data_IF_334648297475
#
_entry.id   IF_334648297475
#
_cell.length_a   1.000
_cell.length_b   1.000
_cell.length_c   1.000
_cell.angle_alpha   90.00
_cell.angle_beta   90.00
_cell.angle_gamma   90.00
#
_symmetry.space_group_name_H-M   'P 1'
#
loop_
_entity.id
_entity.type
_entity.pdbx_description
1 polymer ?
#
# COMPACT_ATOMS: atom_id res chain seq x y z
N UNK A 1 6.53 22.04 -0.50
CA UNK A 1 7.44 20.66 -0.52
C UNK A 1 6.73 20.02 0.71
N UNK A 2 5.93 18.76 0.43
CA UNK A 2 5.94 17.84 1.51
C UNK A 2 6.59 16.92 2.64
N UNK A 3 6.58 17.10 3.73
CA UNK A 3 7.62 16.32 4.67
C UNK A 3 6.65 14.91 5.03
N UNK A 4 7.68 13.63 5.31
CA UNK A 4 6.97 13.07 6.20
C UNK A 4 7.48 12.17 6.98
N UNK A 5 7.10 11.45 8.08
CA UNK A 5 7.47 10.52 8.89
C UNK A 5 7.59 8.93 8.66
N UNK A 6 8.52 8.45 8.60
CA UNK A 6 8.49 6.71 8.38
C UNK A 6 8.13 6.34 10.07
N UNK A 7 7.19 5.55 10.35
CA UNK A 7 6.87 5.61 11.55
C UNK A 7 6.73 3.33 11.40
N UNK A 8 7.71 2.74 12.19
CA UNK A 8 7.90 1.58 11.69
C UNK A 8 7.07 0.61 13.23
N UNK A 9 7.05 1.54 14.15
CA UNK A 9 6.68 0.89 16.42
C UNK A 9 6.09 2.02 16.21
N UNK A 10 5.12 1.23 17.54
CA UNK A 10 4.54 2.08 18.80
C UNK A 10 4.09 4.10 17.58
N UNK A 11 2.75 3.21 17.27
CA UNK A 11 1.90 3.80 16.22
C UNK A 11 1.50 5.14 16.95
N UNK A 12 1.40 4.97 18.07
CA UNK A 12 0.45 6.08 18.74
C UNK A 12 1.29 7.21 19.03
N UNK A 13 2.79 7.04 19.75
CA UNK A 13 3.29 7.79 20.20
C UNK A 13 3.73 8.63 18.78
N UNK A 14 4.58 7.94 17.72
CA UNK A 14 5.32 8.06 16.82
C UNK A 14 4.12 9.36 15.88
N UNK A 15 3.01 8.80 16.20
CA UNK A 15 1.99 10.17 15.19
C UNK A 15 1.57 10.79 16.13
N UNK A 16 1.54 11.07 17.23
CA UNK A 16 1.98 12.71 17.97
C UNK A 16 2.98 13.00 17.78
N UNK A 17 4.15 12.38 17.74
CA UNK A 17 5.60 13.71 17.91
C UNK A 17 5.31 13.86 16.53
N UNK A 18 5.00 12.69 15.29
CA UNK A 18 4.90 13.62 13.90
C UNK A 18 3.82 14.58 13.64
N UNK A 19 2.57 15.04 14.29
CA UNK A 19 1.71 16.09 14.62
C UNK A 19 2.27 16.80 15.34
N UNK A 20 2.87 17.01 16.82
CA UNK A 20 3.74 18.02 17.28
C UNK A 20 4.56 18.62 16.62
N UNK A 21 5.53 18.18 15.42
CA UNK A 21 6.65 18.46 14.73
C UNK A 21 6.07 18.88 13.68
N UNK A 22 4.73 19.09 13.08
CA UNK A 22 4.05 19.55 11.77
C UNK A 22 4.31 19.07 10.73
N UNK A 23 4.52 17.78 10.92
CA UNK A 23 4.97 16.79 9.59
C UNK A 23 3.65 17.05 8.61
N UNK A 24 3.70 16.87 7.22
CA UNK A 24 2.40 16.72 6.74
C UNK A 24 1.72 15.27 6.31
N UNK A 25 2.84 14.45 6.57
CA UNK A 25 2.51 12.96 6.49
C UNK A 25 3.12 11.56 7.46
N UNK A 26 2.84 10.28 7.39
CA UNK A 26 3.02 9.63 7.86
C UNK A 26 3.04 8.57 7.65
N UNK A 27 4.19 7.95 7.51
CA UNK A 27 4.34 6.62 6.77
C UNK A 27 4.45 5.12 7.43
N UNK A 28 3.66 4.40 7.39
CA UNK A 28 3.15 3.79 8.65
C UNK A 28 3.73 2.00 8.31
N UNK A 29 4.57 1.31 8.48
CA UNK A 29 5.07 0.33 7.72
C UNK A 29 4.22 -0.70 8.71
N UNK A 30 3.46 -1.43 7.75
CA UNK A 30 1.89 -2.33 8.30
C UNK A 30 2.65 -3.94 8.57
N UNK A 31 3.79 -4.37 8.45
CA UNK A 31 4.38 -5.73 9.02
C UNK A 31 4.24 -6.01 9.86
N UNK A 32 3.86 -5.23 10.37
CA UNK A 32 3.95 -5.53 12.08
C UNK A 32 2.17 -4.72 12.79
N UNK A 33 1.59 -4.42 11.75
CA UNK A 33 0.27 -4.03 12.15
C UNK A 33 -0.58 -4.93 12.40
N UNK A 34 -0.54 -4.66 14.04
CA UNK A 34 -1.51 -5.54 15.05
C UNK A 34 -2.76 -4.52 15.81
N UNK A 35 -3.38 -3.83 14.67
CA UNK A 35 -4.55 -3.09 15.46
C UNK A 35 -5.79 -3.63 15.55
N UNK A 36 -6.21 -3.44 17.06
CA UNK A 36 -7.42 -4.19 16.68
C UNK A 36 -8.49 -2.72 16.40
N UNK A 37 -9.89 -3.49 16.45
CA UNK A 37 -11.15 -2.13 15.78
C UNK A 37 -10.58 -1.03 16.43
N UNK A 38 -10.74 -0.87 17.94
CA UNK A 38 -10.54 0.10 19.03
C UNK A 38 -9.13 0.58 18.55
N UNK A 39 -8.16 0.45 18.71
CA UNK A 39 -6.72 0.70 18.46
C UNK A 39 -6.52 1.16 16.93
N UNK A 40 -7.27 0.88 15.55
CA UNK A 40 -7.02 1.32 14.30
C UNK A 40 -7.84 2.96 14.89
N UNK A 41 -9.25 2.58 15.49
CA UNK A 41 -9.98 4.05 15.62
C UNK A 41 -9.22 5.09 16.19
N UNK A 42 -8.60 4.90 17.11
CA UNK A 42 -7.98 5.75 18.06
C UNK A 42 -6.46 6.41 17.41
N UNK A 43 -5.79 5.15 16.24
CA UNK A 43 -4.98 6.11 15.58
C UNK A 43 -5.60 7.04 13.96
N UNK A 44 -6.40 6.39 13.88
CA UNK A 44 -7.45 7.69 12.48
C UNK A 44 -7.91 8.77 13.54
N UNK A 45 -8.05 9.05 15.16
CA UNK A 45 -8.71 10.08 14.90
C UNK A 45 -7.52 11.32 15.47
N UNK A 46 -6.10 10.24 15.77
CA UNK A 46 -5.14 11.11 15.63
C UNK A 46 -4.30 11.80 14.74
N UNK A 47 -4.53 10.85 13.49
CA UNK A 47 -4.19 11.20 12.23
C UNK A 47 -4.77 12.53 11.81
N UNK A 48 -6.23 12.46 12.36
CA UNK A 48 -7.72 13.55 11.46
C UNK A 48 -7.21 15.03 12.61
N UNK A 49 -6.80 14.77 14.08
CA UNK A 49 -6.56 15.67 15.13
C UNK A 49 -5.17 16.15 14.52
N UNK A 50 -4.53 15.88 14.03
CA UNK A 50 -3.58 16.59 13.66
C UNK A 50 -2.92 16.90 12.08
N UNK A 51 -4.21 16.95 11.24
CA UNK A 51 -4.42 16.84 9.48
C UNK A 51 -3.01 16.32 9.26
N UNK A 52 -3.13 15.35 9.77
CA UNK A 52 -1.79 14.23 8.76
C UNK A 52 -2.48 13.44 7.64
N UNK A 53 -1.78 13.51 6.48
CA UNK A 53 -1.65 12.46 5.37
C UNK A 53 -1.27 11.27 6.13
N UNK A 54 -1.67 9.93 5.50
CA UNK A 54 -1.50 8.41 5.80
C UNK A 54 -1.29 7.66 5.00
N UNK A 55 -0.17 7.09 4.52
CA UNK A 55 0.74 6.18 3.72
C UNK A 55 0.96 4.82 4.46
N UNK A 56 0.86 3.33 3.84
CA UNK A 56 1.27 2.11 4.39
C UNK A 56 2.03 1.95 3.76
N UNK A 57 3.67 1.30 4.15
CA UNK A 57 4.99 0.85 3.52
C UNK A 57 4.52 -0.94 4.16
N UNK A 58 4.73 -1.43 2.91
CA UNK A 58 4.70 -2.94 3.46
C UNK A 58 5.77 -4.17 2.89
N UNK A 59 6.68 -3.05 2.25
CA UNK A 59 8.40 -3.78 1.76
C UNK A 59 8.00 -4.30 0.51
N UNK A 60 8.85 -5.47 0.44
CA UNK A 60 8.92 -6.26 -0.54
C UNK A 60 7.77 -7.02 -1.31
N UNK A 61 6.46 -7.29 0.15
CA UNK A 61 5.43 -8.17 -0.30
C UNK A 61 4.33 -7.85 0.32
N UNK A 62 3.74 -7.06 -0.24
CA UNK A 62 1.98 -6.95 0.41
C UNK A 62 1.34 -7.79 0.61
N UNK A 63 0.29 -8.21 1.51
CA UNK A 63 -0.31 -9.45 2.27
C UNK A 63 -1.52 -8.91 3.11
N UNK A 64 -2.71 -9.92 2.74
CA UNK A 64 -4.11 -9.43 2.65
C UNK A 64 -4.51 -9.24 4.46
N UNK A 65 -3.12 -9.51 5.54
CA UNK A 65 -3.37 -8.97 6.76
C UNK A 65 -2.85 -7.56 6.88
N UNK A 66 -2.11 -7.37 5.95
CA UNK A 66 -1.43 -5.82 5.73
C UNK A 66 -2.75 -5.06 5.30
N UNK A 67 -3.37 -5.33 4.16
CA UNK A 67 -4.33 -5.07 3.37
C UNK A 67 -5.55 -4.50 4.68
N UNK A 68 -5.71 -5.81 5.31
CA UNK A 68 -7.10 -5.45 6.19
C UNK A 68 -6.90 -4.44 7.14
N UNK A 69 -5.41 -4.67 7.82
CA UNK A 69 -4.65 -3.34 8.49
C UNK A 69 -4.96 -2.00 7.80
N UNK A 70 -4.41 -1.75 6.70
CA UNK A 70 -4.55 -0.59 5.70
C UNK A 70 -6.58 -0.39 5.71
N UNK A 71 -7.28 -0.81 5.28
CA UNK A 71 -8.58 -0.58 5.59
C UNK A 71 -9.40 -0.11 6.31
N UNK A 72 -8.85 -0.29 7.71
CA UNK A 72 -9.36 -0.03 8.99
C UNK A 72 -8.10 1.09 9.50
N UNK A 73 -7.29 1.16 8.97
CA UNK A 73 -6.57 2.22 8.96
C UNK A 73 -6.71 3.67 7.77
N UNK A 74 -7.10 5.20 7.90
CA UNK A 74 -7.42 5.77 7.08
C UNK A 74 -6.14 5.70 5.79
N UNK A 75 -5.90 4.53 5.91
CA UNK A 75 -4.86 4.94 4.38
C UNK A 75 -4.90 4.58 3.08
N UNK A 76 -4.80 5.75 2.38
CA UNK A 76 -5.47 5.74 0.77
C UNK A 76 -4.39 5.59 0.46
N UNK A 77 -3.12 5.65 0.48
CA UNK A 77 -1.69 4.92 -0.36
C UNK A 77 -0.77 3.70 0.46
N UNK A 78 -0.71 2.81 -0.67
CA UNK A 78 0.12 1.75 -0.14
C UNK A 78 1.37 1.77 -0.89
N UNK A 79 2.39 1.63 -0.25
CA UNK A 79 3.43 1.70 -1.02
C UNK A 79 4.49 0.45 -0.98
N UNK A 80 4.88 -0.23 -1.90
CA UNK A 80 5.30 -1.39 -1.96
C UNK A 80 6.88 -1.01 -2.36
N UNK A 81 7.70 -1.79 -2.06
CA UNK A 81 9.50 -1.37 -2.52
C UNK A 81 10.11 -2.77 -2.77
N UNK A 82 10.35 -3.21 -3.78
CA UNK A 82 11.81 -4.48 -3.77
C UNK A 82 12.90 -4.17 -3.69
N UNK A 83 13.39 -3.94 -1.79
CA UNK A 83 14.73 -3.77 -2.10
C UNK A 83 16.23 -5.13 -3.11
N UNK A 84 17.48 -4.23 -3.74
CA UNK A 84 18.22 -5.18 -4.35
C UNK A 84 18.78 -5.95 -3.62
N UNK A 85 18.29 -6.80 -2.08
CA UNK A 85 19.00 -7.21 -1.36
C UNK A 85 18.30 -9.28 -1.82
N UNK A 86 19.39 -9.73 -2.48
CA UNK A 86 19.12 -11.55 -2.23
C UNK A 86 17.57 -12.01 -2.38
N UNK A 87 16.62 -11.58 -2.65
CA UNK A 87 15.24 -12.51 -2.52
C UNK A 87 15.22 -13.38 -3.61
N UNK A 88 16.05 -14.01 -4.27
CA UNK A 88 15.65 -14.81 -5.25
C UNK A 88 14.92 -16.70 -4.30
N UNK A 89 14.99 -16.36 -3.53
CA UNK A 89 13.49 -17.07 -2.30
C UNK A 89 12.08 -16.44 -2.16
N UNK A 90 12.02 -15.46 -2.68
CA UNK A 90 10.47 -14.90 -2.37
C UNK A 90 9.86 -15.25 -4.16
N UNK A 91 9.16 -16.13 -4.50
CA UNK A 91 8.36 -16.02 -5.67
C UNK A 91 7.77 -14.52 -5.68
N UNK A 92 8.35 -13.74 -7.00
CA UNK A 92 7.74 -12.35 -7.16
C UNK A 92 6.46 -12.33 -6.53
N UNK A 93 5.63 -11.42 -5.94
CA UNK A 93 4.16 -11.42 -5.00
C UNK A 93 3.37 -11.99 -5.65
N UNK A 94 3.00 -13.20 -5.11
CA UNK A 94 1.70 -14.08 -5.47
C UNK A 94 0.79 -13.05 -5.20
N UNK A 95 1.09 -12.16 -6.40
CA UNK A 95 -0.16 -11.29 -6.04
C UNK A 95 -1.73 -11.63 -6.45
N UNK A 96 -1.84 -12.66 -7.41
CA UNK A 96 -2.60 -13.88 -7.59
C UNK A 96 -3.19 -14.08 -6.91
N UNK A 97 -2.58 -14.36 -5.81
CA UNK A 97 -3.23 -15.49 -4.66
C UNK A 97 -3.68 -13.97 -3.72
N UNK A 98 -3.16 -12.97 -3.57
CA UNK A 98 -3.58 -11.86 -2.69
C UNK A 98 -4.85 -11.43 -3.35
N UNK A 99 -4.68 -11.30 -4.72
CA UNK A 99 -5.66 -11.17 -5.34
C UNK A 99 -7.08 -11.55 -5.50
N UNK A 100 -7.07 -12.86 -4.62
CA UNK A 100 -8.13 -13.61 -4.08
C UNK A 100 -8.48 -13.17 -2.98
N UNK A 101 -7.93 -12.62 -1.81
CA UNK A 101 -8.02 -12.04 -0.45
C UNK A 101 -8.02 -10.57 -0.22
N UNK A 102 -7.49 -9.61 -0.96
CA UNK A 102 -8.02 -8.24 -1.16
C UNK A 102 -9.66 -8.30 -0.15
N UNK A 103 -9.52 -7.22 0.46
CA UNK A 103 -11.17 -7.28 1.01
C UNK A 103 -11.66 -6.31 -0.01
N UNK A 104 -12.95 -6.22 -0.86
CA UNK A 104 -13.49 -5.64 -1.38
C UNK A 104 -14.08 -3.72 -0.76
N UNK A 105 -13.04 -3.43 0.45
CA UNK A 105 -13.18 -2.44 1.46
C UNK A 105 -12.06 -1.46 0.83
N UNK A 106 -10.63 -1.89 0.31
CA UNK A 106 -9.65 -0.99 -0.10
C UNK A 106 -10.08 -0.54 -1.00
N UNK A 107 -10.12 1.15 -0.67
CA UNK A 107 -10.51 2.06 -1.80
C UNK A 107 -9.35 2.98 -1.96
N UNK A 108 -8.44 2.73 -2.18
CA UNK A 108 -7.03 3.39 -2.10
C UNK A 108 -6.12 3.14 -3.37
N UNK A 109 -5.15 4.09 -3.24
CA UNK A 109 -3.85 3.63 -4.37
C UNK A 109 -2.95 2.99 -3.70
N UNK A 110 -2.49 2.11 -5.03
CA UNK A 110 -0.94 1.33 -4.58
C UNK A 110 0.12 2.03 -5.60
N UNK A 111 1.43 2.33 -5.10
CA UNK A 111 2.44 2.96 -5.33
C UNK A 111 3.35 1.41 -5.56
N UNK A 112 3.52 0.86 -6.63
CA UNK A 112 4.85 0.24 -7.07
C UNK A 112 6.05 1.32 -7.00
N UNK A 113 6.78 0.48 -6.36
CA UNK A 113 8.36 1.03 -6.67
C UNK A 113 9.36 0.21 -6.86
N UNK A 114 10.23 0.08 -8.51
CA UNK A 114 11.16 -0.80 -8.56
C UNK A 114 11.80 -0.10 -9.66
N UNK A 115 12.93 -0.07 -9.82
CA UNK A 115 14.02 -0.01 -10.86
C UNK A 115 13.99 -1.02 -12.27
N UNK A 116 12.93 -1.99 -11.80
CA UNK A 116 13.15 -2.84 -13.19
C UNK A 116 11.36 -2.89 -14.00
N UNK A 117 11.54 -2.78 -15.27
CA UNK A 117 10.39 -2.38 -15.80
C UNK A 117 9.58 -3.11 -16.30
N UNK A 118 10.03 -4.78 -16.52
CA UNK A 118 9.39 -5.98 -16.56
C UNK A 118 8.80 -5.66 -15.08
N UNK A 119 9.47 -6.13 -14.25
CA UNK A 119 8.44 -6.62 -13.00
C UNK A 119 7.51 -5.59 -12.63
N UNK A 120 7.68 -3.86 -13.05
CA UNK A 120 6.50 -3.32 -12.72
C UNK A 120 5.49 -3.46 -13.79
N UNK A 121 5.74 -3.91 -14.76
CA UNK A 121 4.71 -4.54 -15.95
C UNK A 121 3.86 -5.66 -15.44
N UNK A 122 4.75 -6.56 -14.40
CA UNK A 122 3.51 -7.77 -14.09
C UNK A 122 3.29 -7.78 -13.06
N UNK A 123 3.80 -6.46 -11.74
CA UNK A 123 2.60 -6.27 -10.92
C UNK A 123 1.87 -5.51 -11.03
N UNK A 124 2.04 -4.24 -12.18
CA UNK A 124 0.56 -3.76 -12.85
C UNK A 124 -0.42 -4.77 -13.21
N UNK A 125 0.22 -5.83 -14.42
CA UNK A 125 -0.58 -6.70 -14.49
C UNK A 125 -1.98 -7.45 -13.66
N UNK A 126 -0.90 -7.90 -12.47
CA UNK A 126 -1.66 -8.39 -11.64
C UNK A 126 -2.92 -7.40 -10.65
N UNK A 127 -2.27 -6.74 -10.41
CA UNK A 127 -3.55 -5.10 -9.77
C UNK A 127 -4.54 -4.93 -10.85
N UNK A 128 -4.20 -5.08 -12.57
CA UNK A 128 -5.41 -4.67 -13.00
C UNK A 128 -6.32 -6.13 -12.96
N UNK A 129 -5.70 -6.67 -13.37
CA UNK A 129 -6.67 -8.19 -13.47
C UNK A 129 -7.29 -8.98 -12.15
N UNK A 130 -6.64 -8.00 -11.14
CA UNK A 130 -7.27 -8.20 -9.69
C UNK A 130 -8.61 -6.91 -9.45
N UNK A 131 -8.41 -5.62 -9.73
CA UNK A 131 -8.95 -4.93 -9.45
C UNK A 131 -10.41 -5.34 -9.99
N UNK A 132 -10.11 -5.19 -11.80
CA UNK A 132 -11.14 -4.77 -12.61
C UNK A 132 -11.73 -6.79 -13.18
N UNK A 133 -11.15 -7.43 -12.87
CA UNK A 133 -10.63 -8.95 -12.83
C UNK A 133 -10.80 -9.34 -14.33
N UNK A 134 -9.91 -10.74 -14.88
CA UNK A 134 -9.87 -11.24 -15.69
C UNK A 134 -10.10 -10.71 -17.63
N UNK A 135 -10.97 -10.85 -17.18
CA UNK A 135 -12.16 -10.72 -18.84
C UNK A 135 -12.14 -9.29 -18.74
N UNK A 136 -12.23 -8.02 -17.97
CA UNK A 136 -12.20 -6.86 -18.44
C UNK A 136 -10.72 -6.10 -18.96
N UNK A 137 -9.67 -6.37 -17.76
CA UNK A 137 -8.45 -6.47 -18.40
C UNK A 137 -8.05 -6.90 -19.45
N UNK A 138 -8.94 -7.99 -20.32
CA UNK A 138 -8.03 -8.53 -21.63
C UNK A 138 -9.25 -7.34 -22.74
N UNK A 139 -10.04 -6.92 -22.24
CA UNK A 139 -11.22 -6.03 -22.96
C UNK A 139 -10.27 -4.62 -22.89
N UNK A 140 -9.79 -3.95 -22.02
CA UNK A 140 -9.35 -2.97 -22.18
C UNK A 140 -7.87 -3.46 -22.85
N UNK A 141 -6.79 -4.64 -22.80
CA UNK A 141 -5.67 -4.49 -23.44
C UNK A 141 -5.79 -3.13 -25.25
N UNK A 142 -7.15 -3.19 -25.61
CA UNK A 142 -7.39 -2.42 -27.02
C UNK A 142 -7.29 -0.85 -26.57
N UNK A 143 -7.05 -0.28 -25.47
CA UNK A 143 -6.77 0.89 -24.98
C UNK A 143 -6.06 0.98 -24.63
N UNK A 144 -4.64 0.05 -24.06
CA UNK A 144 -2.88 0.24 -23.53
C UNK A 144 -2.21 0.91 -24.56
N UNK A 145 -2.49 0.58 -25.73
CA UNK A 145 -2.03 0.73 -27.03
C UNK A 145 -2.73 1.43 -27.76
N UNK A 146 -3.37 3.02 -28.34
CA UNK A 146 -3.78 3.48 -28.97
C UNK A 146 -3.14 2.96 -30.46
N UNK A 147 -3.43 2.70 -31.55
CA UNK A 147 -2.38 2.68 -32.59
C UNK A 147 -2.54 3.53 -33.16
N UNK A 148 -1.01 3.99 -33.14
CA UNK A 148 -0.45 5.23 -33.84
C UNK A 148 0.74 6.04 -32.42
N UNK A 149 0.88 5.30 -31.59
CA UNK A 149 1.69 6.01 -30.03
C UNK A 149 2.39 5.19 -30.40
#
# INVERSE_FOLDING_TARGET
>A
MLIGMHISSDFEKNIKLAGELSFDFVELALNDCKCSERECKKLNDLIDAYNLGCVGYVGASLTAKQLKCASKLAISTIITEKGKRDYARFPAVDTLKLAKKLPDSFNGMIALISEDKEELKAAKKALEIYWYGKKVYEDNKKYLYPKGA
#
